data_IF_117745944918
#
_entry.id   IF_117745944918
#
_cell.length_a   1.000
_cell.length_b   1.000
_cell.length_c   1.000
_cell.angle_alpha   90.00
_cell.angle_beta   90.00
_cell.angle_gamma   90.00
#
_symmetry.space_group_name_H-M   'P 1'
#
loop_
_entity.id
_entity.type
_entity.pdbx_description
1 polymer ?
#
# COMPACT_ATOMS: atom_id res chain seq x y z
N UNK A 1 8.95 -1.85 11.08
CA UNK A 1 9.56 -0.37 10.24
C UNK A 1 10.78 -0.42 10.57
N UNK A 2 11.16 -0.69 12.19
CA UNK A 2 12.78 -0.13 11.85
C UNK A 2 13.54 -1.10 10.89
N UNK A 3 13.76 -2.81 10.80
CA UNK A 3 14.04 -3.40 10.28
C UNK A 3 14.40 -2.94 8.85
N UNK A 4 13.57 -2.51 8.31
CA UNK A 4 13.74 -2.03 6.92
C UNK A 4 14.88 -1.29 6.51
N UNK A 5 15.10 -1.00 5.04
CA UNK A 5 16.06 -0.45 4.85
C UNK A 5 15.73 0.82 4.32
N UNK A 6 16.21 1.79 4.61
CA UNK A 6 15.54 3.94 4.70
C UNK A 6 14.22 3.82 5.58
N UNK A 7 13.91 2.73 6.55
CA UNK A 7 13.02 2.94 7.52
C UNK A 7 12.41 4.03 7.49
N UNK A 8 12.91 5.22 7.84
CA UNK A 8 12.52 6.28 8.24
C UNK A 8 12.08 7.33 6.77
N UNK A 9 12.83 7.47 6.23
CA UNK A 9 12.17 7.81 4.75
C UNK A 9 10.67 6.96 4.09
N UNK A 10 11.48 5.54 4.33
CA UNK A 10 9.67 4.71 4.05
C UNK A 10 8.73 5.49 4.68
N UNK A 11 8.62 5.79 6.19
CA UNK A 11 7.65 5.44 6.74
C UNK A 11 7.18 6.82 6.67
N UNK A 12 7.87 8.32 6.39
CA UNK A 12 7.65 9.36 6.19
C UNK A 12 6.62 9.70 4.68
N UNK A 13 6.93 8.86 3.67
CA UNK A 13 6.37 8.91 2.84
C UNK A 13 5.22 7.99 2.76
N UNK A 14 5.05 7.12 3.57
CA UNK A 14 3.92 6.17 3.95
C UNK A 14 2.98 7.38 4.63
N UNK A 15 3.11 8.19 5.04
CA UNK A 15 2.52 9.11 6.06
C UNK A 15 1.52 9.96 4.68
N UNK A 16 2.38 10.42 4.04
CA UNK A 16 1.74 11.41 3.25
C UNK A 16 0.88 10.83 2.35
N UNK A 17 1.40 9.28 2.08
CA UNK A 17 0.65 9.14 0.90
C UNK A 17 -1.15 8.69 1.43
N UNK A 18 -1.11 8.18 2.74
CA UNK A 18 -2.13 8.38 3.38
C UNK A 18 -2.52 9.17 3.50
N UNK A 19 -1.90 10.50 4.28
CA UNK A 19 -2.59 11.73 4.24
C UNK A 19 -3.46 12.06 2.98
N UNK A 20 -2.59 11.90 2.07
CA UNK A 20 -3.33 12.69 0.83
C UNK A 20 -4.51 11.21 0.35
N UNK A 21 -4.58 10.34 0.59
CA UNK A 21 -5.80 9.07 0.41
C UNK A 21 -6.51 9.59 0.86
N UNK A 22 -6.63 10.03 2.20
CA UNK A 22 -7.71 10.59 3.10
C UNK A 22 -8.58 11.56 2.17
N UNK A 23 -8.09 12.26 1.36
CA UNK A 23 -8.59 13.61 0.69
C UNK A 23 -9.75 12.90 -0.32
N UNK A 24 -9.47 11.76 -0.97
CA UNK A 24 -10.30 11.40 -1.41
C UNK A 24 -11.90 10.26 -0.95
N UNK A 25 -11.80 9.48 0.09
CA UNK A 25 -12.68 9.17 0.84
C UNK A 25 -12.45 7.92 0.02
N UNK A 26 -11.25 7.04 -0.24
CA UNK A 26 -11.42 5.86 -1.12
C UNK A 26 -11.03 4.45 0.14
N UNK A 27 -11.57 4.03 -0.02
CA UNK A 27 -11.84 2.31 0.90
C UNK A 27 -10.40 1.74 1.37
N UNK A 28 -10.21 1.81 1.70
CA UNK A 28 -8.56 1.21 2.88
C UNK A 28 -9.23 -0.02 3.36
N UNK A 29 -8.15 -1.25 2.90
CA UNK A 29 -8.03 -2.24 3.71
C UNK A 29 -6.33 -2.38 4.33
N UNK A 30 -6.61 -2.62 5.57
CA UNK A 30 -5.55 -2.86 6.48
C UNK A 30 -4.50 -4.09 6.81
N UNK A 31 -4.05 -4.36 7.07
CA UNK A 31 -3.45 -6.03 7.31
C UNK A 31 -2.29 -5.90 8.22
N UNK A 32 -2.69 -6.51 9.44
CA UNK A 32 -0.97 -6.91 10.19
C UNK A 32 -0.58 -8.53 10.08
N UNK A 33 0.70 -8.53 9.94
CA UNK A 33 1.10 -9.79 10.02
C UNK A 33 1.42 -10.29 11.53
N UNK A 34 0.41 -11.68 12.09
CA UNK A 34 0.86 -12.01 13.24
C UNK A 34 1.12 -11.01 14.29
N UNK A 35 0.07 -9.90 14.57
CA UNK A 35 0.74 -8.89 15.87
C UNK A 35 0.55 -9.44 16.93
N UNK A 36 0.33 -10.99 17.27
CA UNK A 36 1.17 -10.87 18.83
C UNK A 36 2.18 -11.24 18.78
N UNK A 37 2.99 -11.77 17.40
CA UNK A 37 4.36 -11.72 17.44
C UNK A 37 5.33 -10.36 17.13
N UNK A 38 5.07 -9.99 16.25
CA UNK A 38 5.19 -8.53 15.28
C UNK A 38 4.63 -7.33 15.53
N UNK A 39 3.82 -7.09 16.27
CA UNK A 39 3.28 -6.15 16.35
C UNK A 39 2.03 -5.57 15.47
N UNK A 40 1.28 -4.46 15.85
CA UNK A 40 0.46 -3.72 15.30
C UNK A 40 1.31 -2.95 13.97
N UNK A 41 0.38 -1.72 13.24
CA UNK A 41 0.71 -0.89 12.75
C UNK A 41 1.36 -0.13 12.92
N UNK A 42 2.90 0.60 12.15
CA UNK A 42 3.57 1.44 13.59
C UNK A 42 2.69 2.76 13.81
N UNK A 43 2.96 3.45 14.80
CA UNK A 43 1.60 4.51 15.94
C UNK A 43 1.38 5.67 14.46
N UNK A 44 2.42 6.18 14.12
CA UNK A 44 2.64 7.29 13.26
C UNK A 44 1.78 7.04 11.58
N UNK A 45 1.76 5.76 10.85
CA UNK A 45 0.66 5.06 10.71
C UNK A 45 -0.37 4.81 10.34
N UNK A 46 -0.58 4.24 11.64
CA UNK A 46 -1.94 4.10 11.93
C UNK A 46 -2.54 5.82 12.39
N UNK A 47 -2.43 6.63 12.92
CA UNK A 47 -2.46 8.00 13.51
C UNK A 47 -3.03 8.41 11.14
N UNK A 48 -2.37 8.36 10.36
CA UNK A 48 -2.06 8.93 9.00
C UNK A 48 -3.19 8.46 8.31
N UNK A 49 -3.26 6.96 8.60
CA UNK A 49 -4.79 5.69 8.13
C UNK A 49 -5.73 6.59 8.53
N UNK A 50 -6.34 7.27 10.02
CA UNK A 50 -7.32 8.01 10.50
C UNK A 50 -8.29 6.46 11.13
N UNK A 51 -9.23 6.51 10.75
CA UNK A 51 -9.94 5.13 11.48
C UNK A 51 -10.17 4.06 10.70
N UNK A 52 -9.56 2.91 10.84
CA UNK A 52 -9.30 1.74 10.59
C UNK A 52 -9.17 0.51 11.74
N UNK A 53 -10.09 -0.64 11.07
CA UNK A 53 -9.83 -2.20 11.90
C UNK A 53 -8.70 -2.53 10.91
N UNK A 54 -7.64 -3.55 11.24
CA UNK A 54 -6.74 -4.11 11.22
C UNK A 54 -7.02 -5.55 10.64
N UNK A 55 -7.01 -6.10 10.13
CA UNK A 55 -7.61 -7.62 9.76
C UNK A 55 -5.96 -8.40 9.86
N UNK A 56 -6.03 -8.99 10.56
CA UNK A 56 -5.13 -10.20 11.45
C UNK A 56 -4.66 -11.07 10.68
N UNK A 57 -3.52 -11.37 9.97
CA UNK A 57 -3.30 -12.21 9.66
C UNK A 57 -1.95 -13.11 9.78
N UNK A 58 -1.67 -15.00 9.69
CA UNK A 58 -0.63 -15.43 10.03
C UNK A 58 -0.36 -15.29 7.96
N UNK A 59 -1.25 -15.73 6.92
CA UNK A 59 -0.91 -16.01 5.36
C UNK A 59 0.55 -14.44 5.27
N UNK A 60 0.82 -15.34 4.12
CA UNK A 60 1.86 -13.75 3.82
C UNK A 60 0.81 -13.38 2.76
N UNK A 61 0.30 -13.80 1.95
CA UNK A 61 -0.26 -13.83 1.06
C UNK A 61 -1.64 -12.99 1.45
N UNK A 62 -2.30 -11.74 1.13
CA UNK A 62 -4.08 -11.39 1.61
C UNK A 62 -4.78 -12.13 1.66
N UNK A 63 -4.82 -12.79 0.10
CA UNK A 63 -5.76 -13.56 -0.27
C UNK A 63 -5.86 -14.86 0.23
N UNK A 64 -5.01 -15.06 0.69
CA UNK A 64 -4.51 -16.87 2.06
C UNK A 64 -5.92 -16.66 3.17
N UNK A 65 -5.86 -14.95 3.21
CA UNK A 65 -6.85 -14.66 4.83
C UNK A 65 -8.40 -14.70 4.27
N UNK A 66 -9.30 -15.12 4.98
CA UNK A 66 -10.84 -15.11 4.20
C UNK A 66 -11.38 -14.43 4.34
N UNK A 67 -10.93 -13.35 6.14
CA UNK A 67 -11.73 -12.57 6.52
C UNK A 67 -11.31 -10.99 5.43
N UNK A 68 -9.64 -10.94 4.68
CA UNK A 68 -9.56 -10.36 3.94
C UNK A 68 -10.20 -10.31 2.90
N UNK A 69 -10.88 -11.21 2.60
CA UNK A 69 -11.20 -12.21 0.85
C UNK A 69 -12.44 -11.51 1.11
N UNK A 70 -13.37 -11.51 2.10
CA UNK A 70 -14.60 -10.91 2.30
C UNK A 70 -14.32 -9.64 1.97
N UNK A 71 -14.19 -8.96 2.92
CA UNK A 71 -14.31 -7.48 2.73
C UNK A 71 -13.56 -6.88 1.49
N UNK A 72 -12.19 -7.70 0.97
CA UNK A 72 -11.62 -7.18 -0.82
C UNK A 72 -13.06 -7.23 -1.83
N UNK A 73 -13.59 -8.16 -1.36
CA UNK A 73 -15.30 -8.82 -2.51
C UNK A 73 -15.38 -7.81 -2.47
N UNK A 74 -16.58 -7.49 -1.27
CA UNK A 74 -17.39 -6.25 -0.82
C UNK A 74 -16.85 -5.17 -1.58
N UNK A 75 -15.75 -4.14 -2.04
CA UNK A 75 -15.36 -3.35 -2.31
C UNK A 75 -15.47 -2.98 -3.60
N UNK A 76 -15.06 -3.80 -4.62
CA UNK A 76 -15.43 -3.91 -5.83
C UNK A 76 -14.82 -2.98 -6.32
N UNK A 77 -13.58 -3.16 -6.12
CA UNK A 77 -13.32 -1.86 -7.15
C UNK A 77 -11.78 -2.62 -8.08
N UNK A 78 -12.11 -2.21 -9.43
CA UNK A 78 -10.97 -2.33 -10.30
C UNK A 78 -9.21 -2.43 -10.42
N UNK A 79 -9.08 -0.83 -9.80
CA UNK A 79 -8.05 -0.25 -9.69
C UNK A 79 -7.72 -0.55 -8.34
N UNK A 80 -6.11 -1.45 -8.31
CA UNK A 80 -6.05 -2.05 -6.44
C UNK A 80 -4.61 -0.93 -6.20
N UNK A 81 -4.58 -0.26 -5.53
CA UNK A 81 -2.92 0.19 -4.87
C UNK A 81 -2.74 -0.81 -3.77
N UNK A 82 -1.69 -1.27 -3.62
CA UNK A 82 -1.13 -1.55 -2.76
C UNK A 82 0.39 -1.47 -2.13
N UNK A 83 0.54 -1.13 -0.60
CA UNK A 83 1.50 -0.55 -0.43
C UNK A 83 2.07 -1.15 0.72
N UNK A 84 2.79 -1.29 1.67
CA UNK A 84 3.85 -1.75 2.69
C UNK A 84 5.13 -2.80 2.38
N UNK A 85 5.24 -3.47 3.58
CA UNK A 85 6.65 -4.28 4.10
C UNK A 85 6.08 -5.76 4.00
N UNK A 86 6.91 -6.76 4.28
CA UNK A 86 7.86 -6.47 2.84
C UNK A 86 7.86 -6.52 1.32
N UNK A 87 8.33 -5.69 0.72
CA UNK A 87 7.72 -6.03 -1.04
C UNK A 87 8.37 -7.57 -1.32
N UNK A 88 9.25 -8.25 -0.84
CA UNK A 88 9.53 -9.26 -1.95
C UNK A 88 8.90 -10.16 -0.76
N UNK A 89 8.11 -10.28 0.29
CA UNK A 89 7.04 -11.50 0.93
C UNK A 89 5.88 -11.31 0.52
N UNK A 90 5.48 -10.72 1.59
CA UNK A 90 4.02 -10.39 1.70
C UNK A 90 3.23 -9.16 0.49
N UNK A 91 3.70 -8.08 0.01
CA UNK A 91 3.24 -7.43 -0.64
C UNK A 91 3.38 -7.96 -2.13
N UNK A 92 4.13 -8.94 -2.76
CA UNK A 92 4.57 -9.22 -3.70
C UNK A 92 3.42 -10.48 -3.89
N UNK A 93 3.55 -11.40 -2.85
CA UNK A 93 2.61 -12.38 -2.93
C UNK A 93 1.67 -12.04 -3.45
N UNK A 94 0.65 -10.82 -2.55
CA UNK A 94 -0.46 -9.91 -2.58
C UNK A 94 -0.85 -9.64 -3.99
N UNK A 95 -0.01 -8.69 -4.36
CA UNK A 95 0.00 -8.10 -6.01
C UNK A 95 -0.12 -9.44 -7.24
N UNK A 96 0.57 -10.27 -6.85
CA UNK A 96 0.63 -10.97 -8.32
C UNK A 96 -0.76 -12.34 -7.76
N UNK A 97 -1.51 -12.57 -6.73
CA UNK A 97 -2.68 -13.05 -6.87
C UNK A 97 -3.67 -12.07 -6.73
N UNK A 98 -3.45 -11.02 -6.66
CA UNK A 98 -4.72 -9.84 -6.72
C UNK A 98 -4.81 -9.46 -8.72
N UNK A 99 -3.53 -9.44 -8.90
CA UNK A 99 -3.63 -9.37 -10.24
C UNK A 99 -3.92 -10.49 -11.37
N UNK A 100 -3.76 -12.02 -10.65
CA UNK A 100 -4.45 -13.17 -11.42
C UNK A 100 -5.59 -13.31 -11.37
N UNK A 101 -6.73 -12.74 -10.44
CA UNK A 101 -7.82 -12.30 -10.24
C UNK A 101 -8.35 -11.36 -11.40
N UNK A 102 -7.42 -10.41 -12.42
CA UNK A 102 -7.87 -9.51 -13.33
C UNK A 102 -7.60 -8.36 -12.90
N UNK A 103 -7.67 -8.10 -11.52
CA UNK A 103 -7.50 -6.56 -10.93
C UNK A 103 -6.42 -5.60 -11.34
N UNK A 104 -6.42 -4.07 -11.92
CA UNK A 104 -5.33 -3.68 -12.04
C UNK A 104 -4.60 -3.17 -10.79
N UNK A 105 -3.40 -3.55 -10.75
CA UNK A 105 -2.71 -3.05 -9.34
C UNK A 105 -1.39 -2.56 -9.61
N UNK A 106 -1.52 -1.85 -8.89
CA UNK A 106 -0.54 -0.27 -8.75
C UNK A 106 0.29 -0.42 -7.52
N UNK A 107 1.70 0.04 -7.82
CA UNK A 107 2.77 -0.58 -6.69
C UNK A 107 3.36 0.78 -6.24
N UNK A 108 2.77 1.61 -5.56
CA UNK A 108 3.92 2.84 -5.56
C UNK A 108 4.87 2.70 -4.83
N UNK A 109 6.07 2.52 -5.73
CA UNK A 109 7.64 1.90 -4.44
C UNK A 109 8.28 2.55 -3.94
N UNK A 110 7.47 4.34 -3.40
CA UNK A 110 8.28 4.93 -2.58
C UNK A 110 7.34 4.53 -1.14
N UNK A 111 6.32 3.60 -1.28
CA UNK A 111 5.58 3.22 -0.41
C UNK A 111 5.98 1.83 -0.06
N UNK A 112 6.83 0.93 -0.84
CA UNK A 112 6.76 -0.30 0.11
C UNK A 112 8.82 -0.56 0.36
N UNK A 113 8.72 -1.31 1.12
CA UNK A 113 10.38 -1.92 1.40
C UNK A 113 10.69 -3.10 1.67
N UNK A 114 12.18 -3.53 1.84
CA UNK A 114 12.50 -4.92 2.25
C UNK A 114 13.33 -4.64 2.84
N UNK A 115 14.19 -5.37 3.96
CA UNK A 115 15.33 -5.52 4.91
C UNK A 115 16.41 -5.43 3.72
N UNK A 116 16.52 -6.01 2.66
CA UNK A 116 17.94 -6.28 1.39
C UNK A 116 17.79 -4.96 0.13
N UNK A 117 18.42 -4.09 -0.48
CA UNK A 117 18.29 -3.87 -1.83
C UNK A 117 17.89 -4.71 -2.68
N UNK A 118 18.46 -5.84 -2.96
CA UNK A 118 18.85 -6.98 -3.58
C UNK A 118 16.83 -7.50 -3.82
N UNK A 119 16.85 -8.12 -2.88
CA UNK A 119 15.46 -8.50 -2.60
C UNK A 119 14.01 -7.58 -3.10
N UNK A 120 14.24 -6.49 -2.44
CA UNK A 120 13.34 -5.02 -2.82
C UNK A 120 13.45 -5.01 -4.75
N UNK A 121 14.65 -4.91 -5.33
CA UNK A 121 14.66 -4.38 -6.63
C UNK A 121 14.21 -5.71 -7.35
N UNK A 122 14.42 -7.45 -6.84
CA UNK A 122 13.73 -8.48 -7.76
C UNK A 122 12.52 -8.59 -7.59
N UNK A 123 11.91 -8.15 -5.92
CA UNK A 123 10.71 -8.04 -6.09
C UNK A 123 9.75 -7.37 -6.99
N UNK A 124 9.80 -5.60 -7.16
CA UNK A 124 9.66 -5.01 -7.94
C UNK A 124 9.67 -5.47 -10.02
N UNK A 125 10.61 -6.09 -10.20
CA UNK A 125 11.30 -6.55 -11.29
C UNK A 125 9.93 -7.99 -11.61
N UNK A 126 9.84 -8.67 -10.83
CA UNK A 126 8.81 -9.79 -10.86
C UNK A 126 7.12 -9.31 -10.60
N UNK A 127 7.01 -7.97 -9.78
CA UNK A 127 5.54 -7.50 -10.02
C UNK A 127 5.38 -6.99 -11.56
N UNK A 128 6.40 -6.41 -11.85
CA UNK A 128 6.00 -5.61 -12.83
C UNK A 128 6.42 -6.77 -14.66
N UNK A 129 7.00 -7.60 -14.34
CA UNK A 129 6.60 -8.29 -15.61
C UNK A 129 5.63 -9.52 -15.45
N UNK A 130 4.72 -9.38 -13.73
CA UNK A 130 3.55 -10.22 -14.02
C UNK A 130 2.48 -9.12 -14.10
N UNK A 131 2.57 -7.88 -14.46
CA UNK A 131 2.10 -6.78 -15.34
C UNK A 131 1.33 -5.61 -14.17
N UNK A 132 1.74 -5.32 -12.96
CA UNK A 132 1.49 -5.03 -12.05
C UNK A 132 2.49 -3.37 -12.75
N UNK A 133 1.62 -2.38 -12.56
CA UNK A 133 2.07 -1.07 -12.70
C UNK A 133 2.94 -0.45 -11.96
N UNK A 134 4.07 -0.23 -11.99
CA UNK A 134 4.86 0.46 -10.39
C UNK A 134 4.70 1.76 -10.86
N UNK A 135 5.01 2.77 -10.04
CA UNK A 135 4.58 4.06 -9.43
C UNK A 135 4.97 4.94 -8.63
N UNK A 136 4.90 5.78 -8.17
CA UNK A 136 5.08 6.59 -7.03
C UNK A 136 3.97 6.78 -6.53
N UNK A 137 4.31 7.07 -5.14
CA UNK A 137 2.54 7.77 -4.09
C UNK A 137 2.14 9.14 -4.82
N UNK A 138 3.29 9.92 -5.30
CA UNK A 138 2.79 11.45 -5.68
C UNK A 138 2.30 11.23 -7.33
N UNK A 139 2.70 10.21 -7.91
CA UNK A 139 1.89 10.13 -8.99
C UNK A 139 0.54 9.44 -9.01
N UNK A 140 0.46 8.49 -7.90
CA UNK A 140 -0.62 8.50 -7.52
C UNK A 140 -1.97 9.51 -7.15
N UNK A 141 -1.52 10.26 -6.76
CA UNK A 141 -2.32 11.45 -5.96
C UNK A 141 -2.60 11.81 -6.87
N UNK A 142 -1.84 12.72 -7.98
CA UNK A 142 -1.95 13.36 -9.01
C UNK A 142 -3.14 12.71 -9.71
N UNK A 143 -3.07 11.25 -10.30
CA UNK A 143 -3.86 10.30 -11.39
C UNK A 143 -5.42 10.54 -11.04
N UNK A 144 -5.49 10.07 -9.68
CA UNK A 144 -6.45 10.30 -9.02
C UNK A 144 -7.39 11.63 -9.15
N UNK A 145 -6.49 12.65 -8.50
CA UNK A 145 -6.67 14.59 -8.33
C UNK A 145 -7.11 14.25 -9.73
N UNK A 146 -6.62 14.38 -11.08
CA UNK A 146 -7.38 14.24 -12.43
C UNK A 146 -6.75 16.09 -13.13
N UNK A 147 -7.38 16.98 -12.04
CA UNK A 147 -6.98 18.15 -12.74
C UNK A 147 -6.82 19.45 -11.62
N UNK A 148 -5.88 20.35 -11.85
CA UNK A 148 -5.79 21.30 -11.16
C UNK A 148 -6.58 22.18 -10.47
N UNK A 149 -8.10 21.89 -11.11
CA UNK A 149 -9.24 22.72 -10.62
C UNK A 149 -9.94 21.47 -9.22
N UNK A 150 -9.44 20.69 -9.38
CA UNK A 150 -10.25 19.39 -8.14
C UNK A 150 -10.65 20.42 -6.79
N UNK A 151 -11.37 20.10 -6.02
CA UNK A 151 -11.13 20.58 -4.56
C UNK A 151 -10.12 20.41 -3.98
N UNK A 152 -9.44 18.88 -3.91
CA UNK A 152 -8.69 18.23 -3.49
C UNK A 152 -7.43 19.23 -3.80
N UNK A 153 -6.79 19.54 -4.73
CA UNK A 153 -5.76 20.22 -5.37
C UNK A 153 -4.57 20.91 -4.12
N UNK A 154 -5.69 21.64 -3.65
CA UNK A 154 -4.67 22.55 -2.42
C UNK A 154 -3.42 21.88 -1.33
N UNK A 155 -5.25 20.53 -0.94
CA UNK A 155 -4.57 20.39 0.36
C UNK A 155 -3.41 18.92 -0.35
N UNK A 156 -3.43 18.45 -1.66
CA UNK A 156 -2.59 17.36 -2.54
C UNK A 156 -1.19 18.28 -2.45
N UNK A 157 -1.28 19.51 -3.04
CA UNK A 157 -0.42 20.02 -3.32
C UNK A 157 0.73 20.59 -2.26
N UNK A 158 0.28 20.61 -1.23
CA UNK A 158 0.75 20.81 0.33
C UNK A 158 1.63 19.61 1.04
N UNK A 159 0.76 18.77 0.74
CA UNK A 159 1.12 16.93 1.32
C UNK A 159 2.46 16.92 0.66
N UNK A 160 2.22 17.00 -1.06
CA UNK A 160 3.66 16.62 -1.34
C UNK A 160 5.01 17.21 -1.33
N UNK A 161 4.59 18.79 -1.15
CA UNK A 161 5.52 19.51 -1.18
C UNK A 161 6.53 19.09 0.28
#
# INVERSE_FOLDING_TARGET
MPAMNKSAELEETVIRFFSGMNEFNIPKLVTTQYSKGLGGTAPAIAEALGDFEPIDKSSFCVMGCEEFVNKFNEVKKENIVICGVEAHICLQQSALAIKKLGHNVFVPVDCIGSRKALDYETALRRMEQAGCVLTTYESVLYEILDNARAPEFKAISKIVK
#
